data_IF_710084455937
#
_entry.id   IF_710084455937
#
_cell.length_a   1.000
_cell.length_b   1.000
_cell.length_c   1.000
_cell.angle_alpha   90.00
_cell.angle_beta   90.00
_cell.angle_gamma   90.00
#
_symmetry.space_group_name_H-M   'P 1'
#
loop_
_entity.id
_entity.type
_entity.pdbx_description
1 polymer ?
#
# COMPACT_ATOMS: atom_id res chain seq x y z
N UNK A 1 11.95 9.47 -13.83
CA UNK A 1 11.47 8.33 -12.92
C UNK A 1 11.62 9.11 -11.21
N UNK A 2 11.00 9.38 -10.62
CA UNK A 2 10.59 10.15 -9.67
C UNK A 2 10.18 9.64 -8.13
N UNK A 3 11.38 8.78 -7.54
CA UNK A 3 10.98 7.93 -6.45
C UNK A 3 10.98 8.81 -5.40
N UNK A 4 10.98 10.33 -4.81
CA UNK A 4 10.64 10.53 -4.08
C UNK A 4 8.99 10.86 -3.48
N UNK A 5 8.46 11.36 -4.79
CA UNK A 5 7.24 11.35 -5.12
C UNK A 5 6.43 10.30 -4.47
N UNK A 6 6.66 8.64 -4.92
CA UNK A 6 6.32 7.32 -4.88
C UNK A 6 6.19 7.27 -3.58
N UNK A 7 7.40 7.82 -2.69
CA UNK A 7 7.64 7.38 -1.53
C UNK A 7 6.99 8.30 -0.80
N UNK A 8 6.81 10.19 -1.30
CA UNK A 8 5.43 10.73 -0.76
C UNK A 8 3.88 9.58 -0.07
N UNK A 9 3.82 9.31 -1.02
CA UNK A 9 2.49 8.55 -1.57
C UNK A 9 2.34 7.22 -0.35
N UNK A 10 3.71 6.64 -0.45
CA UNK A 10 3.86 5.71 0.72
C UNK A 10 3.04 6.15 2.04
N UNK A 11 3.90 7.10 2.37
CA UNK A 11 3.49 7.80 3.84
C UNK A 11 2.08 8.45 3.85
N UNK A 12 1.83 8.51 2.85
CA UNK A 12 0.08 9.42 3.03
C UNK A 12 -0.65 7.93 3.18
N UNK A 13 -0.33 7.03 2.42
CA UNK A 13 -1.17 5.91 2.48
C UNK A 13 -0.70 5.17 4.16
N UNK A 14 0.35 5.17 4.69
CA UNK A 14 0.61 4.68 6.03
C UNK A 14 -0.08 5.35 6.88
N UNK A 15 -0.17 6.96 6.72
CA UNK A 15 -0.42 7.73 8.04
C UNK A 15 -2.35 7.73 7.69
N UNK A 16 -3.01 7.32 6.89
CA UNK A 16 -4.32 6.84 6.46
C UNK A 16 -4.71 5.83 7.22
N UNK A 17 -3.76 4.43 6.84
CA UNK A 17 -4.02 3.46 7.38
C UNK A 17 -4.05 3.66 9.27
N UNK A 18 -3.15 4.46 9.72
CA UNK A 18 -2.82 4.32 11.40
C UNK A 18 -4.58 4.94 11.82
N UNK A 19 -4.96 5.79 10.76
CA UNK A 19 -5.99 6.51 11.63
C UNK A 19 -7.37 5.55 11.06
N UNK A 20 -7.07 4.31 10.25
CA UNK A 20 -8.39 3.68 9.81
C UNK A 20 -9.03 2.87 11.05
N UNK A 21 -10.32 3.00 11.10
CA UNK A 21 -11.05 2.50 12.33
C UNK A 21 -11.91 1.39 11.17
N UNK A 22 -12.67 0.72 12.09
CA UNK A 22 -13.34 -0.60 11.47
C UNK A 22 -14.99 -0.06 11.37
N UNK A 23 -15.01 1.12 11.87
CA UNK A 23 -16.45 1.84 11.11
C UNK A 23 -16.38 2.50 10.04
N UNK A 24 -15.15 3.35 9.40
CA UNK A 24 -15.08 3.66 8.15
C UNK A 24 -14.93 2.96 6.95
N UNK A 25 -15.60 2.04 6.64
CA UNK A 25 -16.04 0.73 5.86
C UNK A 25 -15.63 1.17 4.15
N UNK A 26 -15.81 2.76 4.24
CA UNK A 26 -15.69 3.25 2.45
C UNK A 26 -14.11 3.68 2.24
N UNK A 27 -13.43 4.54 3.49
CA UNK A 27 -12.27 4.34 3.49
C UNK A 27 -11.35 3.20 3.42
N UNK A 28 -11.90 2.18 4.23
CA UNK A 28 -10.87 0.80 4.20
C UNK A 28 -10.87 0.38 2.77
N UNK A 29 -12.37 0.57 2.22
CA UNK A 29 -12.45 0.25 0.10
C UNK A 29 -11.20 0.90 0.04
N UNK A 30 -11.59 1.89 -0.07
CA UNK A 30 -11.02 3.03 -0.69
C UNK A 30 -9.21 3.13 -0.71
N UNK A 31 -8.41 2.98 0.42
CA UNK A 31 -7.14 2.19 0.80
C UNK A 31 -6.81 0.66 0.72
N UNK A 32 -7.67 0.10 0.22
CA UNK A 32 -7.64 -1.04 0.06
C UNK A 32 -6.78 -0.93 -1.52
N UNK A 33 -7.76 0.15 -1.95
CA UNK A 33 -7.46 -0.01 -3.89
C UNK A 33 -6.29 1.10 -4.06
N UNK A 34 -6.39 1.95 -3.29
CA UNK A 34 -4.60 2.70 -3.32
C UNK A 34 -3.53 1.91 -3.15
N UNK A 35 -3.87 1.21 -1.93
CA UNK A 35 -2.26 0.56 -1.45
C UNK A 35 -1.82 -0.52 -2.36
N UNK A 36 -2.53 -1.22 -3.23
CA UNK A 36 -2.79 -2.31 -4.43
C UNK A 36 -2.04 -2.01 -5.44
N UNK A 37 -2.28 -0.30 -5.86
CA UNK A 37 -1.77 0.05 -7.08
C UNK A 37 -0.51 0.83 -7.17
N UNK A 38 -0.28 1.23 -5.66
CA UNK A 38 1.00 1.81 -5.37
C UNK A 38 2.17 0.15 -4.78
N UNK A 39 1.69 -0.28 -4.36
CA UNK A 39 2.03 -2.29 -4.58
C UNK A 39 3.17 -2.14 -6.03
N UNK A 40 1.93 -2.22 -6.82
CA UNK A 40 2.54 -2.43 -8.48
C UNK A 40 3.70 -1.34 -8.91
N UNK A 41 2.81 -0.11 -8.47
CA UNK A 41 3.94 0.85 -9.33
C UNK A 41 5.08 0.93 -8.84
N UNK A 42 5.27 0.38 -6.85
CA UNK A 42 6.96 -0.22 -6.30
C UNK A 42 7.47 -1.11 -6.97
N UNK A 43 6.54 -2.08 -7.89
CA UNK A 43 7.04 -3.32 -8.38
C UNK A 43 7.97 -3.28 -9.58
N UNK A 44 7.49 -2.30 -10.15
CA UNK A 44 7.53 -1.71 -11.60
C UNK A 44 9.04 -0.95 -11.26
N UNK A 45 8.68 0.26 -10.39
CA UNK A 45 10.25 1.23 -9.74
C UNK A 45 11.66 -0.40 -9.43
N UNK A 46 11.04 -1.12 -8.65
CA UNK A 46 11.93 -2.39 -8.39
C UNK A 46 12.71 -2.81 -9.44
N UNK A 47 11.63 -3.50 -10.96
CA UNK A 47 12.61 -3.78 -12.21
C UNK A 47 13.66 -2.73 -12.40
N UNK A 48 12.88 -1.03 -12.48
CA UNK A 48 13.71 -0.09 -13.10
C UNK A 48 15.57 0.44 -12.99
N UNK A 49 15.23 -0.20 -11.55
CA UNK A 49 16.51 0.30 -9.88
C UNK A 49 17.94 -0.15 -10.74
N UNK A 50 17.98 -0.98 -11.93
CA UNK A 50 19.08 -1.29 -12.46
C UNK A 50 19.43 -0.44 -13.71
N UNK A 51 18.40 0.25 -14.12
CA UNK A 51 18.60 1.29 -15.22
C UNK A 51 19.05 2.74 -14.58
N UNK A 52 18.98 3.04 -13.17
CA UNK A 52 19.45 3.80 -12.62
C UNK A 52 20.92 3.82 -12.37
N UNK A 53 21.52 5.30 -12.63
CA UNK A 53 22.73 5.85 -12.39
C UNK A 53 22.78 6.51 -10.52
N UNK A 54 23.57 5.63 -9.77
CA UNK A 54 23.42 5.62 -8.32
C UNK A 54 24.71 6.92 -8.06
N UNK A 55 24.71 7.80 -7.63
CA UNK A 55 25.71 8.37 -6.88
C UNK A 55 25.66 8.47 -5.21
N UNK A 56 26.37 7.19 -5.72
CA UNK A 56 27.44 6.49 -4.53
C UNK A 56 26.96 6.00 -3.15
N UNK A 57 25.86 7.07 -2.46
CA UNK A 57 25.05 6.89 -1.24
C UNK A 57 24.65 5.56 -0.92
N UNK A 58 23.88 5.06 -1.44
CA UNK A 58 23.26 3.42 -2.00
C UNK A 58 23.52 2.74 -2.66
N UNK A 59 23.50 1.11 -2.43
CA UNK A 59 23.49 0.15 -3.78
C UNK A 59 22.16 0.16 -4.64
N UNK A 60 22.58 -0.13 -5.64
CA UNK A 60 21.32 -1.03 -6.50
C UNK A 60 20.78 -2.13 -5.65
N UNK A 61 21.62 -2.68 -4.86
CA UNK A 61 20.59 -3.60 -4.02
C UNK A 61 19.91 -3.07 -2.95
N UNK A 62 20.60 -2.28 -2.31
CA UNK A 62 20.20 -1.28 -0.92
C UNK A 62 18.09 -0.96 -1.22
N UNK A 63 18.64 0.21 -2.49
CA UNK A 63 17.29 0.43 -3.26
C UNK A 63 16.51 -0.56 -3.81
N UNK A 64 16.78 -1.76 -3.89
CA UNK A 64 15.71 -2.98 -4.39
C UNK A 64 15.06 -3.33 -2.87
N UNK A 65 15.80 -3.58 -1.96
CA UNK A 65 15.44 -3.84 -0.86
C UNK A 65 14.88 -3.54 0.16
N UNK A 66 15.08 -2.22 0.15
CA UNK A 66 14.10 -0.60 0.61
C UNK A 66 12.86 -0.79 -0.11
N UNK A 67 12.80 -0.63 -1.89
CA UNK A 67 11.45 -0.85 -2.37
C UNK A 67 10.45 -2.44 -1.80
N UNK A 68 11.55 -3.16 -2.13
CA UNK A 68 10.78 -4.44 -1.64
C UNK A 68 10.15 -4.44 -0.38
N UNK A 69 10.79 -3.88 0.93
CA UNK A 69 9.89 -3.36 2.49
C UNK A 69 8.88 -2.43 2.12
N UNK A 70 8.70 -1.49 1.31
CA UNK A 70 7.53 -0.78 1.14
C UNK A 70 6.42 -1.69 0.09
N UNK A 71 6.87 -2.37 -0.79
CA UNK A 71 5.51 -3.23 -1.41
C UNK A 71 5.25 -4.11 -0.12
N UNK A 72 5.32 -4.69 0.68
CA UNK A 72 5.33 -5.61 1.74
C UNK A 72 4.56 -5.09 2.76
N UNK A 73 4.32 -3.45 3.01
CA UNK A 73 3.97 -3.10 3.78
C UNK A 73 2.40 -2.60 3.15
N UNK A 74 2.22 -1.83 1.46
CA UNK A 74 1.48 -1.59 0.92
C UNK A 74 0.49 -3.09 0.86
N UNK A 75 1.07 -4.01 0.65
CA UNK A 75 0.16 -5.66 0.39
C UNK A 75 -0.23 -5.99 1.87
N UNK A 76 0.04 -5.54 2.74
CA UNK A 76 -0.31 -5.49 4.18
C UNK A 76 -1.10 -4.72 4.52
N UNK A 77 -1.29 -3.66 4.14
CA UNK A 77 -2.25 -2.21 4.81
C UNK A 77 -3.52 -2.82 3.17
N UNK A 78 -3.30 -3.43 1.87
CA UNK A 78 -3.99 -4.04 1.39
C UNK A 78 -5.19 -4.95 1.77
N UNK A 79 -4.81 -6.06 2.23
CA UNK A 79 -5.00 -6.93 3.12
C UNK A 79 -5.83 -6.80 4.48
N UNK A 80 -5.28 -6.43 5.09
CA UNK A 80 -6.11 -5.51 6.13
C UNK A 80 -6.78 -4.78 5.88
N UNK A 81 -7.39 -4.02 5.01
CA UNK A 81 -8.38 -2.74 4.81
C UNK A 81 -9.32 -3.44 4.11
N UNK A 82 -9.08 -4.34 3.11
CA UNK A 82 -9.65 -5.44 2.54
C UNK A 82 -10.76 -6.29 3.71
N UNK A 83 -9.90 -6.67 4.41
CA UNK A 83 -10.37 -7.40 5.86
C UNK A 83 -11.61 -6.49 6.54
N UNK A 84 -11.28 -5.43 6.78
CA UNK A 84 -12.15 -4.81 7.48
C UNK A 84 -13.40 -4.49 6.60
N UNK A 85 -13.49 -3.70 4.97
CA UNK A 85 -14.63 -3.76 4.67
C UNK A 85 -15.31 -4.89 4.20
N UNK A 86 -15.01 -6.14 3.93
CA UNK A 86 -15.26 -7.47 4.31
C UNK A 86 -16.40 -7.69 5.05
N UNK A 87 -16.27 -7.86 6.40
CA UNK A 87 -16.29 -7.63 7.57
C UNK A 87 -17.46 -7.09 7.92
N UNK A 88 -17.48 -5.88 7.35
CA UNK A 88 -18.50 -4.74 7.49
C UNK A 88 -20.01 -5.23 6.53
N UNK A 89 -19.50 -6.02 5.54
CA UNK A 89 -20.30 -6.08 4.87
C UNK A 89 -21.49 -7.14 4.77
N UNK A 90 -20.80 -8.29 5.25
CA UNK A 90 -21.29 -9.57 5.79
C UNK A 90 -22.46 -9.45 6.76
N UNK A 91 -21.80 -8.45 7.94
CA UNK A 91 -22.88 -8.22 8.96
C UNK A 91 -23.98 -6.86 8.68
N UNK A 92 -23.91 -6.41 7.93
CA UNK A 92 -24.76 -5.85 7.30
C UNK A 92 -25.81 -6.80 6.41
N UNK A 93 -25.29 -7.80 6.11
CA UNK A 93 -26.00 -9.30 5.15
C UNK A 93 -26.80 -9.95 6.21
N UNK A 94 -26.09 -10.31 7.18
CA UNK A 94 -26.77 -10.85 8.68
C UNK A 94 -27.75 -10.37 8.43
N UNK A 95 -27.97 -9.20 9.22
CA UNK A 95 -28.67 -8.02 9.74
C UNK A 95 -30.49 -8.07 8.88
N UNK A 96 -29.46 -8.11 7.82
CA UNK A 96 -30.81 -7.86 6.53
C UNK A 96 -31.76 -9.38 6.34
N UNK A 97 -31.30 -10.69 7.11
CA UNK A 97 -32.03 -11.59 7.02
C UNK A 97 -32.95 -12.12 7.84
N UNK A 98 -32.69 -11.38 9.20
CA UNK A 98 -33.46 -11.54 10.18
C UNK A 98 -34.72 -10.57 10.35
#
# INVERSE_FOLDING_TARGET
MNIEEDLKICKDIMEQYKKLTTENVEEAFKLSQISISMYDRLNELRLQVNMLEIKERHTKSDIKEYLRSKMKLMEYIHVESRAIFNAANNDYRKIKRD
#
